data_IF_423785745470
#
_entry.id   IF_423785745470
#
_cell.length_a   1.000
_cell.length_b   1.000
_cell.length_c   1.000
_cell.angle_alpha   90.00
_cell.angle_beta   90.00
_cell.angle_gamma   90.00
#
_symmetry.space_group_name_H-M   'P 1'
#
loop_
_entity.id
_entity.type
_entity.pdbx_description
1 polymer ?
#
# COMPACT_ATOMS: atom_id res chain seq x y z
N UNK A 1 -26.90 55.76 22.02
CA UNK A 1 -28.42 56.23 22.14
C UNK A 1 -28.35 56.39 23.89
N UNK A 2 -29.69 57.72 24.02
CA UNK A 2 -29.77 57.18 25.47
C UNK A 2 -31.25 57.45 25.95
N UNK A 3 -31.69 55.77 26.97
CA UNK A 3 -33.28 55.60 27.35
C UNK A 3 -33.03 55.69 28.65
N UNK A 4 -33.93 56.60 29.41
CA UNK A 4 -34.09 56.33 30.58
C UNK A 4 -33.08 56.37 31.91
N UNK A 5 -32.06 56.94 31.18
CA UNK A 5 -30.43 57.52 31.64
C UNK A 5 -29.62 55.92 31.73
N UNK A 6 -30.25 55.23 30.64
CA UNK A 6 -29.11 54.28 30.21
C UNK A 6 -28.49 54.32 28.78
N UNK A 7 -27.60 54.78 28.64
CA UNK A 7 -26.58 55.10 27.00
C UNK A 7 -25.96 53.94 26.87
N UNK A 8 -26.54 53.44 25.70
CA UNK A 8 -26.00 52.30 25.17
C UNK A 8 -25.03 52.75 24.06
N UNK A 9 -24.04 52.14 23.79
CA UNK A 9 -23.17 52.33 22.51
C UNK A 9 -23.49 52.22 20.98
N UNK A 10 -23.61 52.99 20.03
CA UNK A 10 -23.85 52.17 18.32
C UNK A 10 -23.05 52.28 17.60
N UNK A 11 -21.61 53.00 17.67
CA UNK A 11 -20.82 52.87 17.02
C UNK A 11 -19.43 53.57 17.90
N UNK A 12 -18.47 53.13 17.55
CA UNK A 12 -16.89 53.51 17.80
C UNK A 12 -17.42 55.13 17.95
N UNK A 13 -15.80 55.73 19.18
CA UNK A 13 -15.93 56.84 19.23
C UNK A 13 -16.18 57.60 20.28
N UNK A 14 -16.51 59.26 20.73
CA UNK A 14 -16.87 59.94 21.55
C UNK A 14 -18.24 60.88 21.16
N UNK A 15 -18.84 60.41 22.50
CA UNK A 15 -20.26 60.93 22.16
C UNK A 15 -20.36 61.84 23.45
N UNK A 16 -20.79 63.15 23.71
CA UNK A 16 -21.12 63.91 24.96
C UNK A 16 -22.49 63.89 24.73
N UNK A 17 -22.98 63.80 26.35
CA UNK A 17 -24.32 63.30 26.87
C UNK A 17 -24.66 64.37 27.21
N UNK A 18 -25.84 65.28 27.42
CA UNK A 18 -26.14 66.03 27.77
C UNK A 18 -27.57 66.67 28.42
N UNK A 19 -27.51 66.40 30.00
CA UNK A 19 -28.60 66.77 31.02
C UNK A 19 -29.15 67.77 30.98
N UNK A 20 -30.48 68.45 31.01
CA UNK A 20 -30.66 69.86 30.89
C UNK A 20 -31.93 69.61 31.88
N UNK A 21 -32.08 70.59 33.34
CA UNK A 21 -32.76 70.03 33.81
C UNK A 21 -34.32 70.88 33.25
N UNK A 22 -35.71 71.28 34.54
CA UNK A 22 -36.67 71.67 33.97
C UNK A 22 -36.54 73.29 34.54
N UNK A 23 -35.14 73.86 34.74
CA UNK A 23 -35.04 75.20 35.00
C UNK A 23 -33.86 75.73 34.00
N UNK A 24 -33.41 75.13 32.60
CA UNK A 24 -32.70 75.16 31.94
C UNK A 24 -31.50 74.94 32.00
N UNK A 25 -30.91 74.61 32.88
CA UNK A 25 -29.94 74.14 33.33
C UNK A 25 -28.74 73.00 32.76
N UNK A 26 -27.61 73.40 31.97
CA UNK A 26 -27.25 71.84 31.75
C UNK A 26 -25.94 71.60 32.10
N UNK A 27 -25.43 69.89 32.03
CA UNK A 27 -24.57 69.52 32.29
C UNK A 27 -24.28 68.72 31.31
N UNK A 28 -22.78 68.24 30.99
CA UNK A 28 -22.62 67.32 30.15
C UNK A 28 -21.49 66.27 30.64
N UNK A 29 -21.46 65.25 29.99
CA UNK A 29 -20.47 64.15 30.23
C UNK A 29 -19.97 63.76 29.15
N UNK A 30 -18.74 63.20 28.49
CA UNK A 30 -17.94 62.50 27.61
C UNK A 30 -18.04 60.67 27.53
N UNK A 31 -19.17 60.24 27.30
CA UNK A 31 -18.96 58.91 26.86
C UNK A 31 -18.01 58.47 25.88
N UNK A 32 -17.25 57.78 26.27
CA UNK A 32 -16.34 56.70 25.41
C UNK A 32 -17.05 55.85 24.73
N UNK A 33 -16.90 55.31 23.75
CA UNK A 33 -17.59 53.93 23.05
C UNK A 33 -16.87 53.07 22.38
N UNK A 34 -15.74 51.88 23.17
CA UNK A 34 -15.20 51.33 22.50
C UNK A 34 -15.59 50.41 21.08
N UNK A 35 -14.61 50.25 20.34
CA UNK A 35 -14.65 49.51 19.04
C UNK A 35 -14.67 47.78 19.57
N UNK A 36 -15.40 47.52 18.86
CA UNK A 36 -15.28 45.92 19.10
C UNK A 36 -14.02 45.05 19.08
N UNK A 37 -12.93 44.45 19.41
CA UNK A 37 -12.07 43.89 18.92
C UNK A 37 -11.78 42.66 17.96
N UNK A 38 -10.73 42.40 17.34
CA UNK A 38 -10.81 41.77 15.84
C UNK A 38 -10.36 40.39 16.59
N UNK A 39 -11.04 39.61 16.51
CA UNK A 39 -10.89 38.17 16.95
C UNK A 39 -10.47 37.14 15.68
N UNK A 40 -9.59 36.15 15.60
CA UNK A 40 -9.89 35.31 14.67
C UNK A 40 -9.44 34.31 15.80
N UNK A 41 -10.13 32.42 15.39
CA UNK A 41 -9.58 31.78 15.57
C UNK A 41 -8.56 30.79 14.90
N UNK A 42 -8.29 31.42 13.94
CA UNK A 42 -6.96 30.44 13.17
C UNK A 42 -7.91 30.59 11.87
N UNK A 43 -7.09 30.11 10.94
CA UNK A 43 -7.73 28.62 10.16
C UNK A 43 -8.10 27.32 10.21
N UNK A 44 -8.96 27.05 9.34
CA UNK A 44 -9.64 25.48 9.17
C UNK A 44 -8.96 24.84 8.99
N UNK A 45 -8.53 23.45 9.97
CA UNK A 45 -8.10 22.59 9.74
C UNK A 45 -8.43 21.13 9.07
N UNK A 46 -7.30 20.21 8.82
CA UNK A 46 -8.01 18.87 8.62
C UNK A 46 -7.22 18.03 9.30
N UNK A 47 -7.66 17.50 9.92
CA UNK A 47 -6.83 15.99 10.14
C UNK A 47 -7.32 14.67 10.26
N UNK A 48 -6.43 13.78 10.07
CA UNK A 48 -6.74 11.95 9.95
C UNK A 48 -8.02 11.69 11.27
N UNK A 49 -8.49 11.18 11.70
CA UNK A 49 -9.20 10.34 12.91
C UNK A 49 -8.40 10.11 13.66
N UNK A 50 -8.48 10.21 15.01
CA UNK A 50 -7.34 10.29 16.20
C UNK A 50 -5.71 11.11 16.64
N UNK A 51 -5.76 11.89 15.50
CA UNK A 51 -4.86 12.88 15.51
C UNK A 51 -5.62 14.10 16.29
N UNK A 52 -4.64 15.24 16.68
CA UNK A 52 -5.16 16.71 17.14
C UNK A 52 -4.29 17.76 16.16
N UNK A 53 -5.44 18.81 16.52
CA UNK A 53 -5.03 20.03 16.03
C UNK A 53 -4.74 20.50 17.12
N UNK A 54 -3.84 22.32 16.99
CA UNK A 54 -3.95 23.33 17.35
C UNK A 54 -4.46 24.38 17.01
N UNK A 55 -5.57 25.00 17.74
CA UNK A 55 -6.35 26.05 17.54
C UNK A 55 -4.96 27.67 17.83
N UNK A 56 -4.68 28.63 17.59
CA UNK A 56 -3.90 29.96 18.37
C UNK A 56 -5.17 30.78 17.92
N UNK A 57 -5.48 31.76 18.38
CA UNK A 57 -5.97 33.02 18.38
C UNK A 57 -5.30 34.54 18.36
N UNK A 58 -6.05 35.11 17.62
CA UNK A 58 -5.64 36.71 17.87
C UNK A 58 -5.14 37.02 19.01
N UNK A 59 -4.01 37.82 19.28
CA UNK A 59 -4.08 38.04 21.21
C UNK A 59 -5.09 39.31 21.30
N UNK A 60 -5.41 38.56 22.44
CA UNK A 60 -6.81 39.55 23.45
C UNK A 60 -6.26 39.57 24.85
N UNK A 61 -7.05 40.31 25.97
CA UNK A 61 -6.73 39.91 27.62
C UNK A 61 -7.16 38.72 27.53
N UNK A 62 -8.52 38.39 27.42
CA UNK A 62 -8.87 37.25 27.73
C UNK A 62 -9.60 36.21 26.35
N UNK A 63 -9.53 35.17 27.18
CA UNK A 63 -10.20 33.92 25.88
C UNK A 63 -10.94 33.20 26.83
N UNK A 64 -12.48 32.89 26.05
CA UNK A 64 -12.90 31.67 25.89
C UNK A 64 -13.58 30.77 25.04
N UNK A 65 -13.32 29.57 25.16
CA UNK A 65 -13.18 29.19 23.86
C UNK A 65 -14.70 28.13 24.09
N UNK A 66 -15.50 28.02 23.57
CA UNK A 66 -16.53 26.95 23.84
C UNK A 66 -16.03 25.17 23.85
N UNK A 67 -14.98 24.53 24.74
CA UNK A 67 -14.64 23.90 24.75
C UNK A 67 -14.23 24.09 26.37
N UNK A 68 -14.72 25.57 27.24
CA UNK A 68 -14.15 25.94 28.57
C UNK A 68 -12.80 26.73 28.65
N UNK A 69 -11.87 26.16 27.65
CA UNK A 69 -10.42 26.38 28.07
C UNK A 69 -10.40 28.20 27.89
N UNK A 70 -9.19 28.83 28.45
CA UNK A 70 -9.36 30.24 28.73
C UNK A 70 -7.86 30.49 28.14
N UNK A 71 -7.17 29.75 26.70
CA UNK A 71 -5.40 30.30 27.14
C UNK A 71 -5.58 30.42 25.58
N UNK A 72 -4.65 31.37 25.20
CA UNK A 72 -4.81 32.00 23.64
C UNK A 72 -4.81 30.51 22.42
N UNK A 73 -3.88 29.59 22.78
CA UNK A 73 -4.31 28.10 22.10
C UNK A 73 -4.79 27.14 22.98
N UNK A 74 -5.18 26.30 22.28
CA UNK A 74 -5.72 24.96 22.60
C UNK A 74 -5.49 24.16 21.72
N UNK A 75 -5.46 22.43 22.10
CA UNK A 75 -5.42 21.50 21.45
C UNK A 75 -6.67 20.33 21.61
N UNK A 76 -7.10 20.27 20.86
CA UNK A 76 -8.10 19.31 20.51
C UNK A 76 -8.13 18.41 19.55
N UNK A 77 -8.74 17.15 19.56
CA UNK A 77 -8.80 15.73 18.86
C UNK A 77 -10.35 15.38 19.29
N UNK A 78 -11.01 15.91 18.16
CA UNK A 78 -12.23 15.30 17.65
C UNK A 78 -12.20 14.58 16.98
N UNK A 79 -13.75 13.60 17.30
CA UNK A 79 -13.70 12.34 15.90
C UNK A 79 -14.31 12.75 14.73
N UNK A 80 -15.20 13.53 14.80
CA UNK A 80 -15.93 14.11 13.82
C UNK A 80 -15.81 15.80 13.48
N UNK A 81 -15.96 15.79 12.03
CA UNK A 81 -15.82 17.04 11.72
C UNK A 81 -16.31 18.53 12.79
N UNK A 82 -15.62 19.26 13.83
CA UNK A 82 -16.22 20.29 14.66
C UNK A 82 -15.78 21.38 14.49
N UNK A 83 -17.07 22.11 14.90
CA UNK A 83 -16.56 23.58 14.96
C UNK A 83 -16.57 24.31 16.19
N UNK A 84 -15.12 24.49 16.55
CA UNK A 84 -14.85 25.56 17.68
C UNK A 84 -15.10 27.30 17.76
N UNK A 85 -16.03 27.70 18.44
CA UNK A 85 -16.02 29.02 19.45
C UNK A 85 -15.29 29.62 20.08
N UNK A 86 -15.11 30.82 19.77
CA UNK A 86 -13.82 31.55 20.58
C UNK A 86 -14.86 32.97 20.80
N UNK A 87 -14.57 33.00 21.95
CA UNK A 87 -14.93 34.74 22.33
C UNK A 87 -13.17 35.15 22.82
N UNK A 88 -13.29 36.45 22.39
CA UNK A 88 -12.17 37.30 22.85
C UNK A 88 -12.54 38.37 23.50
N UNK A 89 -12.07 38.71 24.77
CA UNK A 89 -11.89 39.87 25.26
C UNK A 89 -10.83 40.80 25.19
N UNK A 90 -11.12 42.26 24.81
CA UNK A 90 -9.82 42.89 25.03
C UNK A 90 -9.76 44.06 25.99
N UNK A 91 -8.35 45.09 26.46
CA UNK A 91 -8.51 45.29 27.51
C UNK A 91 -9.61 46.46 27.70
N UNK A 92 -10.39 46.58 27.16
CA UNK A 92 -11.71 47.78 27.20
C UNK A 92 -12.92 46.99 27.81
N UNK A 93 -12.74 45.69 27.61
CA UNK A 93 -13.63 44.49 28.03
C UNK A 93 -14.46 44.29 27.16
N UNK A 94 -14.46 45.15 25.99
CA UNK A 94 -15.49 44.91 24.52
C UNK A 94 -14.95 43.05 24.14
N UNK A 95 -16.37 42.64 23.74
CA UNK A 95 -16.20 40.92 23.28
C UNK A 95 -16.65 41.25 21.84
N UNK A 96 -15.79 39.77 21.47
CA UNK A 96 -16.38 39.60 19.91
C UNK A 96 -15.80 38.22 19.94
N UNK A 97 -16.88 37.41 18.74
CA UNK A 97 -16.70 35.74 18.69
C UNK A 97 -16.14 35.86 16.94
N UNK A 98 -14.97 34.56 17.14
CA UNK A 98 -14.97 33.74 15.93
C UNK A 98 -15.22 32.58 16.13
N UNK A 99 -14.87 31.77 14.71
CA UNK A 99 -15.09 30.47 14.94
C UNK A 99 -13.94 29.98 13.87
N UNK A 100 -13.81 28.57 14.49
CA UNK A 100 -12.80 27.83 13.55
C UNK A 100 -13.02 26.08 13.24
N UNK A 101 -13.47 25.91 12.04
CA UNK A 101 -13.54 24.53 11.91
C UNK A 101 -12.36 23.53 11.89
N UNK A 102 -12.51 22.12 12.60
CA UNK A 102 -11.66 21.41 12.52
C UNK A 102 -11.93 20.08 11.56
N UNK A 103 -12.05 19.34 10.49
CA UNK A 103 -12.26 18.85 9.62
C UNK A 103 -11.55 17.20 9.95
N UNK A 104 -12.85 16.67 10.23
CA UNK A 104 -11.98 15.23 10.52
C UNK A 104 -12.23 14.05 9.27
N UNK A 105 -10.81 13.64 8.73
CA UNK A 105 -11.18 12.50 7.45
C UNK A 105 -11.13 11.15 8.09
N UNK A 106 -11.58 10.02 7.85
CA UNK A 106 -11.71 8.83 7.88
C UNK A 106 -10.08 8.29 7.66
N UNK A 107 -9.55 7.47 8.40
CA UNK A 107 -7.93 6.77 8.16
C UNK A 107 -8.66 5.57 6.62
N UNK A 108 -7.37 5.91 5.67
CA UNK A 108 -7.80 4.54 4.21
C UNK A 108 -7.88 3.60 5.51
N UNK A 109 -8.87 2.12 5.04
CA UNK A 109 -8.66 0.71 4.89
C UNK A 109 -8.08 0.39 3.84
N UNK A 110 -6.78 -0.32 3.73
CA UNK A 110 -6.62 -0.78 2.66
C UNK A 110 -6.72 -2.60 2.91
N UNK A 111 -7.22 -2.92 1.41
CA UNK A 111 -7.59 -4.49 1.25
C UNK A 111 -7.50 -5.08 0.14
N UNK A 112 -7.37 -6.30 -0.05
CA UNK A 112 -6.63 -7.04 -0.99
C UNK A 112 -8.12 -7.25 -1.45
N UNK A 113 -8.56 -6.58 -3.04
CA UNK A 113 -9.77 -7.24 -3.86
C UNK A 113 -9.69 -8.40 -4.54
N UNK A 114 -8.79 -8.36 -5.00
CA UNK A 114 -8.21 -9.67 -6.06
C UNK A 114 -6.69 -10.16 -5.90
N UNK A 115 -6.65 -11.67 -6.24
CA UNK A 115 -5.46 -12.05 -5.92
C UNK A 115 -5.55 -12.31 -4.21
N UNK A 116 -4.30 -12.55 -3.93
CA UNK A 116 -3.72 -13.16 -2.35
C UNK A 116 -2.47 -11.90 -2.36
N UNK A 117 -2.06 -11.70 -0.73
CA UNK A 117 -1.08 -10.88 -0.01
C UNK A 117 -0.11 -11.57 -0.03
N UNK A 118 -0.01 -12.77 -0.33
CA UNK A 118 1.07 -13.48 -0.46
C UNK A 118 1.36 -13.93 -1.96
N UNK A 119 2.61 -14.17 -2.10
CA UNK A 119 2.79 -14.08 -3.62
C UNK A 119 3.85 -15.17 -4.37
N UNK A 120 3.73 -15.09 -5.62
CA UNK A 120 5.28 -16.08 -6.06
C UNK A 120 5.52 -14.75 -6.80
N UNK A 121 7.03 -15.10 -7.64
CA UNK A 121 7.43 -14.06 -8.06
C UNK A 121 6.80 -13.52 -9.58
N UNK A 122 6.94 -12.57 -9.75
CA UNK A 122 5.98 -11.59 -10.84
C UNK A 122 4.73 -12.15 -10.81
N UNK A 123 3.70 -12.64 -9.90
CA UNK A 123 2.85 -12.60 -9.68
C UNK A 123 2.08 -10.81 -9.25
N UNK A 124 1.05 -10.91 -9.47
CA UNK A 124 0.32 -9.67 -9.24
C UNK A 124 -1.16 -9.61 -7.99
N UNK A 125 -0.96 -8.44 -7.21
CA UNK A 125 -2.16 -8.36 -5.96
C UNK A 125 -3.10 -7.35 -6.67
N UNK A 126 -4.54 -7.69 -6.80
CA UNK A 126 -5.20 -5.79 -6.86
C UNK A 126 -5.68 -5.72 -5.06
N UNK A 127 -4.82 -4.29 -4.74
CA UNK A 127 -5.07 -3.46 -3.58
C UNK A 127 -6.38 -2.99 -3.95
N UNK A 128 -7.39 -2.70 -2.62
CA UNK A 128 -8.50 -1.41 -2.70
C UNK A 128 -8.50 -0.57 -1.44
N UNK A 129 -8.74 0.61 -1.82
CA UNK A 129 -8.93 1.70 -0.26
C UNK A 129 -10.30 2.06 -0.09
N UNK A 130 -10.94 2.27 1.18
CA UNK A 130 -12.18 2.92 1.47
C UNK A 130 -12.11 4.24 0.91
N UNK A 131 -11.29 5.07 1.09
CA UNK A 131 -11.06 6.47 0.55
C UNK A 131 -10.36 6.39 -0.89
N UNK A 132 -11.04 7.18 -1.63
CA UNK A 132 -11.04 7.68 -3.05
C UNK A 132 -9.90 8.59 -2.69
N UNK A 133 -9.18 8.89 -4.08
CA UNK A 133 -8.01 9.76 -4.24
C UNK A 133 -6.65 10.11 -3.64
N UNK A 134 -6.23 9.74 -3.91
CA UNK A 134 -4.31 9.13 -3.26
C UNK A 134 -3.45 8.56 -3.74
N UNK A 135 -2.72 8.37 -3.18
CA UNK A 135 -1.60 7.59 -4.09
C UNK A 135 -0.70 6.50 -3.16
N UNK A 136 -0.48 5.63 -4.38
CA UNK A 136 0.02 4.32 -3.32
C UNK A 136 1.95 4.05 -3.54
N UNK A 137 2.53 3.50 -2.05
CA UNK A 137 3.87 3.25 -2.39
C UNK A 137 4.27 2.10 -1.25
N UNK A 138 5.18 1.64 -1.94
CA UNK A 138 5.53 0.53 -1.30
C UNK A 138 7.32 0.64 -0.28
N UNK A 139 7.12 0.39 0.89
CA UNK A 139 8.14 0.52 1.42
C UNK A 139 9.30 -0.10 1.37
N UNK A 140 9.64 -0.86 0.27
CA UNK A 140 10.70 -1.79 -0.86
C UNK A 140 10.22 -1.83 -2.23
N UNK A 141 10.50 -0.97 -2.85
CA UNK A 141 10.51 -1.38 -4.71
C UNK A 141 11.39 -2.53 -5.01
N UNK A 142 11.92 -3.50 -3.94
CA UNK A 142 12.91 -4.68 -4.67
C UNK A 142 12.18 -5.34 -4.24
N UNK A 143 11.53 -5.70 -3.12
CA UNK A 143 10.14 -6.79 -2.94
C UNK A 143 9.05 -6.38 -3.75
N UNK A 144 8.85 -5.37 -3.64
CA UNK A 144 7.33 -5.38 -4.70
C UNK A 144 6.95 -3.92 -5.01
N UNK A 145 6.68 -3.93 -6.03
CA UNK A 145 6.35 -2.10 -6.94
C UNK A 145 4.65 -2.25 -6.74
N UNK A 146 3.88 -0.98 -6.46
CA UNK A 146 3.00 -0.87 -6.54
C UNK A 146 2.60 0.18 -7.58
N UNK A 147 1.26 0.19 -8.52
CA UNK A 147 0.72 1.59 -9.45
C UNK A 147 -0.06 1.41 -9.36
N UNK A 148 -1.59 2.23 -8.64
CA UNK A 148 -2.77 2.53 -9.52
C UNK A 148 -3.35 1.43 -8.18
N UNK A 149 -2.65 0.83 -7.17
CA UNK A 149 -3.37 -0.36 -6.13
C UNK A 149 -2.69 -1.82 -6.68
N UNK A 150 -2.19 -1.65 -8.06
CA UNK A 150 -2.07 -2.89 -8.39
C UNK A 150 -0.43 -3.10 -7.85
N UNK A 151 -0.07 -4.16 -6.64
CA UNK A 151 1.15 -4.77 -6.19
C UNK A 151 1.70 -5.74 -7.57
N UNK A 152 3.28 -5.78 -7.63
CA UNK A 152 3.88 -6.37 -8.34
C UNK A 152 4.72 -7.41 -8.22
N UNK A 153 4.67 -8.29 -7.43
CA UNK A 153 5.92 -9.21 -6.66
C UNK A 153 7.37 -9.31 -7.60
N UNK A 154 8.88 -8.78 -6.88
CA UNK A 154 9.76 -9.42 -7.52
C UNK A 154 10.79 -10.05 -7.27
N UNK A 155 11.85 -10.42 -7.93
CA UNK A 155 12.77 -11.98 -7.36
C UNK A 155 12.87 -11.66 -6.38
N UNK A 156 12.92 -12.39 -5.05
CA UNK A 156 13.40 -12.28 -3.74
C UNK A 156 14.48 -13.74 -3.66
N UNK A 157 15.54 -13.43 -3.15
CA UNK A 157 16.38 -14.71 -2.45
C UNK A 157 15.43 -15.63 -1.40
N UNK A 158 15.19 -14.71 -0.48
CA UNK A 158 13.99 -15.23 0.67
C UNK A 158 12.96 -14.38 1.09
N UNK A 159 12.19 -15.77 1.53
CA UNK A 159 10.81 -14.52 1.52
C UNK A 159 10.82 -13.74 2.40
N UNK A 160 10.48 -12.55 1.68
CA UNK A 160 10.27 -11.06 2.05
C UNK A 160 9.19 -10.19 2.22
N UNK A 161 8.88 -9.77 3.02
CA UNK A 161 7.62 -8.79 2.77
C UNK A 161 7.86 -6.85 3.03
N UNK A 162 6.82 -6.57 1.73
CA UNK A 162 6.41 -5.35 1.59
C UNK A 162 5.37 -4.17 2.61
N UNK A 163 5.13 -3.31 2.77
CA UNK A 163 4.10 -2.59 3.40
C UNK A 163 3.67 -1.72 2.36
N UNK A 164 2.91 -2.14 2.34
CA UNK A 164 2.59 -1.15 0.97
C UNK A 164 1.38 -0.13 1.98
N UNK A 165 1.56 0.89 1.28
CA UNK A 165 0.94 2.05 1.80
C UNK A 165 -0.11 3.30 0.89
N UNK A 166 -1.32 3.46 1.32
CA UNK A 166 -2.15 4.71 0.51
C UNK A 166 -2.36 6.06 1.18
N UNK A 167 -2.20 6.68 0.38
CA UNK A 167 -1.99 7.78 1.48
C UNK A 167 -2.54 8.72 0.45
N UNK A 168 -3.75 9.18 1.51
CA UNK A 168 -5.08 9.92 0.64
C UNK A 168 -4.63 11.69 0.85
N UNK A 169 -5.67 12.40 -0.25
CA UNK A 169 -5.50 13.81 -0.25
C UNK A 169 -5.21 14.85 0.99
N UNK A 170 -5.74 13.93 1.94
CA UNK A 170 -5.15 14.62 3.66
C UNK A 170 -4.53 14.09 4.33
N UNK A 171 -3.49 13.57 3.53
CA UNK A 171 -2.48 12.80 4.03
C UNK A 171 -2.31 11.48 4.94
N UNK A 172 -3.54 11.48 5.25
CA UNK A 172 -4.51 10.02 6.00
C UNK A 172 -3.88 8.67 5.38
N UNK A 173 -2.50 8.04 5.99
CA UNK A 173 -2.55 6.89 5.36
C UNK A 173 -3.17 5.32 6.45
N UNK A 174 -3.63 4.85 5.12
CA UNK A 174 -3.90 3.50 5.52
C UNK A 174 -2.67 1.97 4.55
N UNK A 175 -2.66 1.14 5.36
CA UNK A 175 -2.05 0.03 5.04
C UNK A 175 -2.15 -1.46 5.36
N UNK A 176 -1.67 -2.45 4.04
CA UNK A 176 -1.25 -3.65 3.98
C UNK A 176 -0.31 -4.36 4.07
N UNK A 177 0.57 -5.47 4.23
CA UNK A 177 1.54 -5.96 4.38
C UNK A 177 1.39 -7.43 3.14
N UNK A 178 2.43 -7.28 2.05
CA UNK A 178 2.48 -8.19 1.03
C UNK A 178 3.76 -8.75 1.45
N UNK A 179 3.49 -10.16 1.29
CA UNK A 179 4.53 -11.47 1.58
C UNK A 179 5.06 -11.82 0.35
N UNK A 180 6.03 -11.82 -0.49
CA UNK A 180 6.77 -12.40 -1.02
C UNK A 180 7.58 -13.69 -0.99
N UNK A 181 7.09 -14.60 -1.90
CA UNK A 181 8.12 -15.58 -1.66
C UNK A 181 9.14 -15.77 -2.54
N UNK A 182 10.46 -16.33 -2.25
CA UNK A 182 11.65 -16.78 -3.33
C UNK A 182 11.26 -17.07 -4.36
N UNK A 183 12.28 -16.77 -5.01
CA UNK A 183 11.97 -17.50 -6.79
C UNK A 183 12.62 -18.60 -6.68
N UNK A 184 11.91 -19.71 -7.12
CA UNK A 184 12.23 -21.32 -7.12
C UNK A 184 13.07 -21.42 -8.39
N UNK A 185 14.48 -22.34 -8.80
CA UNK A 185 14.90 -22.67 -9.68
C UNK A 185 15.44 -23.89 -9.99
N UNK A 186 15.15 -24.70 -10.77
CA UNK A 186 15.21 -26.26 -11.46
C UNK A 186 16.71 -26.36 -11.75
N UNK A 187 17.45 -27.02 -10.93
CA UNK A 187 19.35 -27.35 -11.48
C UNK A 187 19.12 -28.74 -11.75
N UNK A 188 20.06 -29.43 -12.49
CA UNK A 188 20.89 -30.55 -13.01
C UNK A 188 20.76 -30.70 -14.43
N UNK A 189 20.40 -32.12 -14.61
CA UNK A 189 21.03 -32.47 -15.96
C UNK A 189 19.65 -32.37 -17.32
N UNK A 190 19.70 -31.38 -17.89
CA UNK A 190 18.35 -30.67 -18.41
C UNK A 190 17.98 -32.04 -19.90
N UNK A 191 18.54 -32.54 -20.02
CA UNK A 191 19.14 -33.59 -21.32
C UNK A 191 19.26 -34.97 -21.24
N UNK A 192 18.25 -36.07 -22.22
CA UNK A 192 18.57 -37.43 -21.64
C UNK A 192 18.32 -37.89 -23.15
N UNK A 193 18.32 -39.26 -23.41
CA UNK A 193 18.43 -40.40 -24.53
C UNK A 193 17.17 -41.53 -23.93
N UNK A 194 16.36 -41.50 -25.00
CA UNK A 194 15.66 -42.36 -24.71
C UNK A 194 16.19 -43.87 -24.39
N UNK A 195 15.61 -44.70 -23.09
CA UNK A 195 16.24 -45.64 -22.74
C UNK A 195 17.51 -45.58 -22.00
N UNK A 196 18.11 -44.17 -22.06
CA UNK A 196 19.44 -43.34 -21.25
C UNK A 196 19.04 -43.28 -19.68
N UNK A 197 20.05 -42.45 -19.42
CA UNK A 197 19.84 -42.40 -17.95
C UNK A 197 18.85 -41.86 -17.20
N UNK A 198 17.93 -41.17 -16.36
CA UNK A 198 17.20 -41.02 -15.28
C UNK A 198 17.76 -40.24 -14.79
N UNK A 199 17.96 -38.29 -15.09
CA UNK A 199 18.34 -37.52 -14.29
C UNK A 199 17.73 -37.37 -13.28
N UNK A 200 18.11 -36.62 -12.15
CA UNK A 200 17.62 -36.24 -10.92
C UNK A 200 17.53 -34.98 -11.24
N UNK A 201 16.11 -33.92 -10.89
CA UNK A 201 16.57 -32.17 -11.21
C UNK A 201 16.24 -31.98 -9.48
N UNK A 202 17.01 -31.06 -9.29
CA UNK A 202 17.17 -30.39 -7.88
C UNK A 202 16.27 -28.67 -7.82
N UNK A 203 15.61 -28.49 -6.39
CA UNK A 203 15.06 -27.34 -6.70
C UNK A 203 16.42 -26.33 -5.77
N UNK A 204 16.71 -25.38 -5.99
CA UNK A 204 17.75 -24.36 -5.50
C UNK A 204 19.13 -24.85 -4.93
N UNK A 205 19.01 -26.08 -5.18
CA UNK A 205 20.41 -27.23 -4.75
C UNK A 205 20.30 -27.91 -3.80
N UNK A 206 18.94 -27.66 -3.15
CA UNK A 206 19.10 -28.14 -1.07
C UNK A 206 17.96 -28.87 -1.12
N UNK A 207 17.05 -28.57 -1.75
CA UNK A 207 15.54 -29.12 -1.36
C UNK A 207 15.18 -29.92 -1.16
N UNK A 208 14.62 -31.13 -0.09
CA UNK A 208 13.60 -32.42 -0.02
C UNK A 208 12.58 -32.22 -0.34
N UNK A 209 12.12 -31.99 -1.79
CA UNK A 209 11.27 -32.09 -2.08
C UNK A 209 10.31 -33.55 -2.81
N UNK A 210 8.74 -33.50 -2.40
CA UNK A 210 8.24 -34.33 -2.56
C UNK A 210 7.88 -34.56 -4.06
N UNK A 211 7.64 -36.02 -4.34
CA UNK A 211 7.19 -36.95 -5.82
C UNK A 211 6.02 -35.80 -6.37
N UNK A 212 5.16 -35.87 -5.23
CA UNK A 212 3.79 -35.41 -6.34
C UNK A 212 3.86 -33.52 -6.29
N UNK A 213 5.38 -33.27 -6.12
CA UNK A 213 5.12 -31.56 -6.75
C UNK A 213 5.86 -31.51 -7.91
N UNK A 214 6.10 -32.29 -8.44
CA UNK A 214 6.56 -32.42 -9.97
C UNK A 214 5.98 -33.26 -10.89
N UNK A 215 5.51 -32.29 -12.11
CA UNK A 215 4.87 -32.68 -13.43
C UNK A 215 5.53 -32.30 -14.84
N UNK A 216 5.09 -33.18 -15.69
CA UNK A 216 5.36 -32.81 -17.17
C UNK A 216 4.49 -32.69 -18.31
N UNK A 217 4.92 -31.54 -18.92
CA UNK A 217 3.76 -31.29 -20.18
C UNK A 217 3.31 -31.93 -20.86
N UNK A 218 4.52 -32.75 -21.58
CA UNK A 218 4.04 -33.78 -22.35
C UNK A 218 4.91 -35.44 -21.79
N UNK A 219 3.73 -36.29 -21.47
CA UNK A 219 4.10 -37.64 -20.57
C UNK A 219 4.85 -38.35 -21.91
N UNK A 220 4.51 -37.90 -23.43
CA UNK A 220 5.06 -38.80 -24.32
C UNK A 220 6.68 -38.55 -24.79
N UNK A 221 7.01 -37.47 -24.08
CA UNK A 221 8.64 -37.35 -23.86
C UNK A 221 9.18 -37.83 -23.14
N UNK A 222 8.93 -37.54 -21.93
CA UNK A 222 9.43 -37.47 -20.29
C UNK A 222 8.37 -37.82 -19.14
N UNK A 223 8.15 -38.47 -18.19
CA UNK A 223 7.45 -38.48 -17.27
C UNK A 223 8.59 -38.34 -16.27
N UNK A 224 7.70 -37.63 -14.57
CA UNK A 224 8.15 -37.73 -13.57
C UNK A 224 7.85 -39.19 -12.79
N UNK A 225 8.53 -39.88 -11.87
CA UNK A 225 8.91 -41.08 -11.41
C UNK A 225 8.10 -40.47 -9.92
N UNK A 226 7.07 -41.61 -9.98
CA UNK A 226 6.02 -41.51 -8.66
C UNK A 226 6.84 -41.48 -7.25
N UNK A 227 7.65 -42.13 -7.14
CA UNK A 227 8.93 -42.54 -5.54
C UNK A 227 10.03 -41.60 -5.35
N UNK A 228 10.48 -41.19 -6.51
CA UNK A 228 11.60 -40.70 -6.14
C UNK A 228 11.73 -39.12 -6.72
N UNK A 229 11.61 -37.76 -5.93
CA UNK A 229 11.28 -36.72 -6.34
C UNK A 229 12.18 -36.17 -7.48
N UNK A 230 11.99 -35.34 -8.09
CA UNK A 230 12.64 -34.54 -9.37
C UNK A 230 13.46 -35.94 -10.39
N UNK A 231 13.08 -36.80 -9.99
CA UNK A 231 14.15 -37.71 -11.41
C UNK A 231 12.83 -38.04 -12.47
N UNK A 232 13.34 -37.99 -13.60
CA UNK A 232 12.97 -37.68 -15.07
C UNK A 232 13.20 -38.99 -15.67
N UNK A 233 11.69 -39.85 -16.18
CA UNK A 233 12.10 -40.95 -16.94
C UNK A 233 12.06 -40.22 -18.50
N UNK A 234 12.67 -40.36 -19.46
CA UNK A 234 12.91 -40.27 -20.77
C UNK A 234 12.13 -41.32 -21.73
N UNK A 235 10.88 -40.35 -22.21
CA UNK A 235 10.21 -42.02 -22.83
C UNK A 235 9.94 -41.72 -24.69
N UNK A 236 9.71 -40.90 -25.04
CA UNK A 236 10.35 -40.54 -26.47
C UNK A 236 11.13 -38.95 -26.47
N UNK A 237 11.40 -39.01 -28.27
CA UNK A 237 12.35 -37.68 -28.33
C UNK A 237 11.42 -36.64 -28.65
N UNK A 238 11.81 -35.78 -27.81
CA UNK A 238 11.23 -34.06 -28.35
C UNK A 238 11.35 -33.39 -26.74
N UNK A 239 10.39 -32.51 -26.61
CA UNK A 239 10.93 -31.37 -25.56
C UNK A 239 9.80 -31.56 -24.38
N UNK A 240 9.69 -31.26 -23.67
CA UNK A 240 8.58 -31.09 -22.66
C UNK A 240 9.11 -30.61 -21.64
N UNK A 241 8.03 -29.33 -21.03
CA UNK A 241 8.41 -28.57 -20.08
C UNK A 241 8.14 -29.25 -18.47
N UNK A 242 9.17 -29.70 -17.53
CA UNK A 242 8.86 -30.23 -16.44
C UNK A 242 8.30 -29.05 -15.16
N UNK A 243 7.61 -29.18 -14.63
CA UNK A 243 6.70 -27.49 -13.52
C UNK A 243 7.53 -28.50 -12.09
N UNK A 244 7.70 -27.89 -11.69
CA UNK A 244 7.92 -28.13 -9.72
C UNK A 244 6.64 -26.67 -9.22
N UNK A 245 6.32 -27.74 -8.43
CA UNK A 245 5.15 -26.48 -7.28
C UNK A 245 5.43 -26.58 -5.80
N UNK A 246 6.18 -25.82 -5.49
CA UNK A 246 6.21 -25.80 -4.26
C UNK A 246 5.10 -25.86 -2.95
N UNK A 247 5.15 -26.98 -2.32
CA UNK A 247 3.74 -27.71 -1.77
C UNK A 247 3.31 -26.55 -0.58
N UNK A 248 4.26 -25.78 0.32
CA UNK A 248 3.82 -24.72 1.16
C UNK A 248 3.42 -23.41 0.70
N UNK A 249 4.02 -22.90 -0.39
CA UNK A 249 3.69 -21.35 -0.97
C UNK A 249 3.07 -21.64 -2.16
N UNK A 250 2.47 -22.54 -3.15
CA UNK A 250 1.91 -22.92 -4.29
C UNK A 250 2.97 -22.21 -5.42
N UNK A 251 4.11 -21.94 -5.18
CA UNK A 251 5.01 -21.38 -6.36
C UNK A 251 5.29 -22.20 -7.34
N UNK A 252 5.22 -21.93 -8.46
CA UNK A 252 5.41 -22.86 -9.82
C UNK A 252 7.04 -22.53 -10.09
N UNK A 253 7.86 -23.06 -10.59
CA UNK A 253 8.82 -23.52 -11.53
C UNK A 253 9.21 -24.02 -12.66
N UNK A 254 9.94 -23.51 -13.61
CA UNK A 254 9.61 -24.52 -14.83
C UNK A 254 10.86 -24.58 -15.02
N UNK A 255 11.17 -25.94 -16.20
CA UNK A 255 12.24 -25.88 -17.01
C UNK A 255 12.18 -26.31 -18.12
N UNK A 256 12.99 -26.49 -19.05
CA UNK A 256 12.81 -27.35 -20.72
C UNK A 256 13.70 -28.40 -20.31
N UNK A 257 13.11 -29.40 -20.54
CA UNK A 257 14.08 -30.96 -20.93
C UNK A 257 13.68 -31.30 -22.08
N UNK A 258 14.79 -31.80 -22.46
CA UNK A 258 14.85 -32.42 -23.94
C UNK A 258 15.33 -33.88 -23.83
N UNK A 259 14.44 -34.40 -24.84
CA UNK A 259 14.85 -36.16 -24.68
C UNK A 259 15.14 -36.25 -26.16
N UNK A 260 16.60 -36.89 -26.63
CA UNK A 260 17.28 -37.41 -27.86
C UNK A 260 16.48 -38.87 -28.25
N UNK A 261 16.84 -38.86 -29.42
CA UNK A 261 16.29 -40.56 -30.03
C UNK A 261 17.53 -41.17 -29.41
N UNK A 262 16.98 -42.44 -29.05
CA UNK A 262 17.86 -43.64 -28.93
C UNK A 262 18.90 -43.44 -30.16
N UNK A 263 20.16 -44.05 -29.99
CA UNK A 263 21.12 -44.32 -31.31
C UNK A 263 20.78 -45.55 -31.58
N UNK A 264 20.88 -45.64 -32.58
CA UNK A 264 20.30 -47.06 -33.86
C UNK A 264 21.03 -47.00 -34.80
N UNK A 265 21.77 -48.51 -34.99
CA UNK A 265 22.38 -48.90 -36.55
C UNK A 265 21.84 -49.83 -37.34
N UNK A 266 21.78 -49.15 -38.47
CA UNK A 266 20.33 -49.90 -39.44
C UNK A 266 21.75 -50.36 -40.36
N UNK A 267 21.31 -51.67 -41.10
CA UNK A 267 22.20 -51.96 -42.55
C UNK A 267 21.26 -52.79 -43.20
N UNK A 268 21.43 -52.68 -44.76
CA UNK A 268 20.57 -53.06 -45.84
C UNK A 268 20.51 -54.59 -45.86
N UNK A 269 21.47 -55.45 -45.26
CA UNK A 269 21.61 -57.01 -44.87
C UNK A 269 21.92 -56.86 -43.58
N UNK A 270 21.45 -58.31 -43.34
CA UNK A 270 21.90 -58.61 -41.54
C UNK A 270 22.88 -60.08 -41.85
N UNK A 271 23.26 -59.91 -43.10
CA UNK A 271 24.49 -61.28 -43.32
C UNK A 271 25.38 -60.79 -44.45
N UNK A 272 26.79 -61.01 -44.07
CA UNK A 272 27.75 -61.03 -45.23
C UNK A 272 28.67 -62.34 -45.21
N UNK A 273 29.14 -62.52 -46.36
CA UNK A 273 29.95 -63.84 -46.70
C UNK A 273 31.44 -63.79 -46.39
N UNK A 274 32.27 -64.34 -46.28
CA UNK A 274 33.60 -64.58 -45.90
C UNK A 274 34.35 -63.42 -47.25
N UNK A 275 35.04 -62.70 -46.31
CA UNK A 275 35.74 -61.54 -47.50
C UNK A 275 34.83 -60.45 -48.18
N UNK A 276 33.51 -60.70 -47.47
CA UNK A 276 32.29 -59.76 -47.82
C UNK A 276 32.93 -58.12 -47.13
N UNK A 277 32.21 -57.16 -47.27
CA UNK A 277 31.71 -56.08 -46.43
C UNK A 277 30.05 -55.80 -46.67
N UNK A 278 30.02 -55.33 -45.05
CA UNK A 278 28.55 -54.88 -44.49
C UNK A 278 28.98 -53.32 -44.11
N UNK A 279 28.35 -52.18 -44.76
CA UNK A 279 28.27 -51.04 -44.52
C UNK A 279 26.94 -50.97 -43.02
N UNK A 280 27.33 -50.30 -41.90
CA UNK A 280 26.22 -50.11 -40.77
C UNK A 280 26.26 -48.50 -40.68
N UNK A 281 25.09 -48.21 -40.50
CA UNK A 281 24.87 -46.51 -40.46
C UNK A 281 24.15 -46.39 -39.24
N UNK A 282 24.92 -45.48 -38.35
CA UNK A 282 24.57 -45.02 -36.43
C UNK A 282 23.55 -43.59 -36.86
N UNK A 283 22.78 -43.65 -36.47
CA UNK A 283 21.59 -42.38 -36.29
C UNK A 283 21.55 -42.40 -34.30
N UNK A 284 21.08 -41.78 -34.31
CA UNK A 284 21.83 -40.20 -34.62
C UNK A 284 23.44 -40.36 -35.08
N UNK A 285 23.93 -39.77 -36.01
CA UNK A 285 25.25 -39.12 -36.19
C UNK A 285 25.99 -38.81 -35.47
N UNK A 286 26.81 -39.05 -34.64
CA UNK A 286 28.10 -38.73 -33.79
C UNK A 286 28.76 -37.30 -33.91
#
# INVERSE_FOLDING_TARGET
TVLNGVVTGVSDGDATITYKNNKGCTVTKIVTVNGLPTVTAGADQTICSGSSATLTSSTMSFYNWGTGATTQSITVSPTTTTTYALTGTDANGCENTAQVTVNVQDLPSVSVSTGSSTLCVGETVTLSSTVSGGTWSSSDNSIATVSGGVVTAKSVSTQSTATITFTSTANCTGSITVTVNPELTISGTMTATVGGSQPVLLINANTTTTASSWSSSDQNVATVDATTAGKIVPVGPGTTTITYTDATTSCPTTALFTVSAAPSITSTTTEVCEDGSLTLTATPSG
#
